data_IF_293051550334
#
_entry.id   IF_293051550334
#
_cell.length_a   1.000
_cell.length_b   1.000
_cell.length_c   1.000
_cell.angle_alpha   90.00
_cell.angle_beta   90.00
_cell.angle_gamma   90.00
#
_symmetry.space_group_name_H-M   'P 1'
#
loop_
_entity.id
_entity.type
_entity.pdbx_description
1 polymer ?
#
# COMPACT_ATOMS: atom_id res chain seq x y z
N UNK A 1 16.21 11.45 16.96
CA UNK A 1 16.28 10.71 15.67
C UNK A 1 14.91 11.53 15.28
N UNK A 2 14.76 11.10 13.47
CA UNK A 2 13.80 11.40 12.94
C UNK A 2 13.00 10.28 12.28
N UNK A 3 11.25 10.68 12.36
CA UNK A 3 11.10 8.97 12.15
C UNK A 3 10.94 8.20 10.29
N UNK A 4 11.03 7.17 10.53
CA UNK A 4 11.35 6.50 9.49
C UNK A 4 10.37 5.60 8.58
N UNK A 5 10.39 5.44 7.74
CA UNK A 5 8.95 4.53 6.92
C UNK A 5 8.87 3.69 6.61
N UNK A 6 8.79 2.47 6.63
CA UNK A 6 8.98 1.31 5.91
C UNK A 6 7.51 1.35 4.71
N UNK A 7 7.75 1.03 3.46
CA UNK A 7 6.47 1.26 3.02
C UNK A 7 6.66 -0.60 2.25
N UNK A 8 5.52 -0.74 1.85
CA UNK A 8 5.22 -1.92 1.51
C UNK A 8 4.30 -2.54 0.21
N UNK A 9 4.60 -2.15 -0.82
CA UNK A 9 3.46 -2.55 -1.89
C UNK A 9 3.95 -4.41 -2.02
N UNK A 10 3.19 -5.16 -2.59
CA UNK A 10 2.78 -6.16 -2.70
C UNK A 10 2.07 -7.18 -3.52
N UNK A 11 2.14 -8.17 -4.13
CA UNK A 11 1.48 -8.63 -4.80
C UNK A 11 0.35 -9.48 -3.72
N UNK A 12 -1.13 -10.25 -4.36
CA UNK A 12 -1.48 -10.63 -3.43
C UNK A 12 -0.98 -12.14 -3.23
N UNK A 13 -0.95 -13.20 -1.98
CA UNK A 13 -0.49 -14.46 -2.05
C UNK A 13 1.13 -14.58 -2.24
N UNK A 14 1.95 -12.96 -2.27
CA UNK A 14 3.36 -13.10 -1.89
C UNK A 14 3.66 -13.11 -0.47
N UNK A 15 2.83 -13.30 0.77
CA UNK A 15 3.42 -12.73 1.80
C UNK A 15 4.21 -11.31 2.56
N UNK A 16 3.60 -10.29 1.35
CA UNK A 16 3.94 -9.14 2.12
C UNK A 16 4.09 -8.52 2.98
N UNK A 17 2.26 -8.94 3.33
CA UNK A 17 1.36 -8.59 4.49
C UNK A 17 1.96 -8.69 5.63
N UNK A 18 2.38 -10.53 5.60
CA UNK A 18 3.55 -11.65 7.10
C UNK A 18 4.51 -10.77 6.84
N UNK A 19 5.41 -10.47 5.82
CA UNK A 19 7.01 -10.07 6.45
C UNK A 19 6.96 -8.19 6.21
N UNK A 20 5.81 -7.66 6.50
CA UNK A 20 5.61 -6.69 6.80
C UNK A 20 5.41 -6.63 8.36
N UNK A 21 4.35 -7.52 8.99
CA UNK A 21 4.30 -7.26 10.66
C UNK A 21 5.32 -8.10 11.33
N UNK A 22 6.21 -8.98 10.41
CA UNK A 22 7.52 -9.48 11.03
C UNK A 22 8.30 -8.34 11.43
N UNK A 23 8.58 -7.68 10.03
CA UNK A 23 9.72 -6.52 10.52
C UNK A 23 9.01 -5.43 11.51
N UNK A 24 7.63 -5.08 11.67
CA UNK A 24 7.40 -3.85 12.23
C UNK A 24 7.52 -4.63 13.61
N UNK A 25 7.55 -5.64 14.05
CA UNK A 25 7.73 -6.83 15.33
C UNK A 25 8.96 -6.63 16.21
N UNK A 26 9.83 -7.23 15.08
CA UNK A 26 10.83 -7.31 15.01
C UNK A 26 11.77 -6.03 15.03
N UNK A 27 11.40 -4.63 14.27
CA UNK A 27 11.86 -3.21 14.85
C UNK A 27 11.15 -2.58 16.41
N UNK A 28 10.28 -3.35 16.88
CA UNK A 28 9.74 -2.89 17.57
C UNK A 28 8.87 -1.51 17.44
N UNK A 29 8.24 -1.28 16.54
CA UNK A 29 7.70 -0.47 15.98
C UNK A 29 6.06 -0.19 15.27
N UNK A 30 5.55 0.07 15.08
CA UNK A 30 3.63 -0.10 14.57
C UNK A 30 3.68 -0.29 13.47
N UNK A 31 2.46 -1.04 12.97
CA UNK A 31 2.49 -1.77 11.76
C UNK A 31 0.76 -1.44 11.23
N UNK A 32 1.00 -0.59 10.16
CA UNK A 32 -0.54 0.09 9.40
C UNK A 32 -0.74 -0.90 7.85
N UNK A 33 -1.90 -0.91 7.89
CA UNK A 33 -2.21 -1.80 7.08
C UNK A 33 -3.93 -1.26 6.68
N UNK A 34 -5.42 -1.86 7.15
CA UNK A 34 -6.60 -1.49 6.57
C UNK A 34 -6.82 -0.36 7.72
N UNK A 35 -6.01 -0.05 9.06
CA UNK A 35 -6.34 0.76 9.77
C UNK A 35 -6.44 2.17 9.37
N UNK A 36 -5.59 2.41 8.39
CA UNK A 36 -5.71 3.78 8.04
C UNK A 36 -6.84 4.27 7.07
N UNK A 37 -7.20 3.13 6.57
CA UNK A 37 -9.15 3.54 5.89
C UNK A 37 -10.29 3.58 6.96
N UNK A 38 -9.64 2.94 8.56
CA UNK A 38 -10.52 3.64 9.73
C UNK A 38 -10.70 4.80 10.05
N UNK A 39 -9.11 5.09 10.07
CA UNK A 39 -8.72 6.83 10.80
C UNK A 39 -8.91 7.61 9.80
N UNK A 40 -8.86 7.35 8.50
CA UNK A 40 -9.42 8.55 7.66
C UNK A 40 -10.97 8.31 6.93
N UNK A 41 -11.45 7.68 7.74
CA UNK A 41 -12.98 7.37 7.95
C UNK A 41 -13.47 7.99 8.91
N UNK A 42 -12.75 8.11 9.80
CA UNK A 42 -13.00 8.71 11.71
C UNK A 42 -12.80 10.56 11.42
N UNK A 43 -11.46 10.75 10.98
CA UNK A 43 -10.98 12.29 10.74
C UNK A 43 -12.07 12.61 9.71
N UNK A 44 -12.20 12.14 8.11
CA UNK A 44 -13.21 13.04 7.22
C UNK A 44 -14.33 13.06 7.37
N UNK A 45 -15.01 12.42 8.56
CA UNK A 45 -16.68 11.65 8.15
C UNK A 45 -16.92 10.97 7.47
N UNK A 46 -16.21 10.90 6.28
CA UNK A 46 -16.88 9.87 5.20
C UNK A 46 -16.69 8.66 5.23
N UNK A 47 -17.79 7.65 4.97
CA UNK A 47 -18.41 6.17 4.89
C UNK A 47 -16.94 5.59 4.62
N UNK A 48 -16.54 4.39 5.64
CA UNK A 48 -15.49 3.98 5.40
C UNK A 48 -15.54 2.80 4.58
N UNK A 49 -16.95 2.13 4.18
CA UNK A 49 -17.32 1.78 2.67
C UNK A 49 -16.99 2.45 1.40
N UNK A 50 -16.66 3.94 1.33
CA UNK A 50 -16.33 4.59 0.20
C UNK A 50 -14.96 4.25 0.07
N UNK A 51 -14.27 4.38 0.79
CA UNK A 51 -12.85 3.78 1.03
C UNK A 51 -12.48 2.55 0.09
N UNK A 52 -13.39 1.38 0.65
CA UNK A 52 -13.06 0.21 0.50
C UNK A 52 -13.66 0.56 -1.29
N UNK A 53 -14.87 1.08 -2.14
CA UNK A 53 -14.84 0.97 -3.33
C UNK A 53 -14.01 1.78 -3.85
N UNK A 54 -13.43 2.65 -3.69
CA UNK A 54 -12.46 3.40 -4.46
C UNK A 54 -10.60 2.43 -4.23
N UNK A 55 -10.32 1.56 -3.41
CA UNK A 55 -9.48 0.67 -3.83
C UNK A 55 -10.41 -0.77 -4.50
N UNK A 56 -11.45 -0.74 -4.53
CA UNK A 56 -11.98 -1.88 -5.30
C UNK A 56 -12.03 -1.47 -7.38
N UNK A 57 -11.50 -0.23 -7.29
CA UNK A 57 -11.71 0.41 -8.33
C UNK A 57 -13.33 0.68 -9.05
N UNK A 58 -14.17 0.62 -8.21
CA UNK A 58 -15.70 1.02 -8.26
C UNK A 58 -16.04 2.49 -7.95
N UNK A 59 -15.52 3.34 -8.81
CA UNK A 59 -15.65 4.52 -8.83
C UNK A 59 -16.89 5.12 -8.55
N UNK A 60 -17.17 6.09 -7.65
CA UNK A 60 -19.11 6.72 -7.25
C UNK A 60 -19.28 7.59 -8.59
N UNK A 61 -18.05 8.33 -9.17
CA UNK A 61 -18.33 9.00 -10.53
C UNK A 61 -16.79 9.43 -11.04
N UNK A 62 -16.83 8.84 -12.18
CA UNK A 62 -15.43 8.71 -13.23
C UNK A 62 -15.62 10.73 -13.50
N UNK A 63 -14.92 11.62 -12.76
CA UNK A 63 -14.81 12.54 -13.28
C UNK A 63 -13.98 12.74 -14.75
N UNK A 64 -14.62 13.02 -15.62
CA UNK A 64 -14.06 13.09 -16.92
C UNK A 64 -13.03 13.94 -17.36
N UNK A 65 -12.63 14.63 -16.31
CA UNK A 65 -11.38 15.94 -16.38
C UNK A 65 -10.85 15.81 -15.75
N UNK A 66 -10.30 14.40 -15.13
CA UNK A 66 -9.44 14.16 -14.36
C UNK A 66 -7.53 13.85 -15.10
N UNK A 67 -6.85 14.78 -15.82
CA UNK A 67 -5.21 14.55 -16.11
C UNK A 67 -4.72 14.20 -14.65
N UNK A 68 -3.82 12.80 -14.69
CA UNK A 68 -3.37 12.70 -13.56
C UNK A 68 -3.50 13.36 -12.22
N UNK A 69 -4.42 12.41 -11.42
CA UNK A 69 -4.33 12.34 -9.99
C UNK A 69 -3.38 12.43 -9.18
N UNK A 70 -1.93 13.43 -9.32
CA UNK A 70 -1.29 13.35 -8.60
C UNK A 70 -1.38 13.74 -7.31
N UNK A 71 -1.09 13.01 -6.04
CA UNK A 71 -1.26 13.70 -5.00
C UNK A 71 -0.72 15.06 -4.64
N UNK A 72 -1.64 15.96 -3.94
CA UNK A 72 -1.74 17.11 -3.85
C UNK A 72 -1.26 17.83 -2.32
N UNK A 73 -1.54 17.21 -2.06
CA UNK A 73 -1.88 17.26 -0.40
C UNK A 73 -3.01 17.74 0.18
N UNK A 74 -4.12 18.64 -0.88
CA UNK A 74 -5.13 19.36 -0.63
C UNK A 74 -6.52 18.53 -0.33
N UNK A 75 -7.12 19.08 0.64
CA UNK A 75 -8.04 18.41 1.19
C UNK A 75 -9.34 18.89 0.83
N UNK A 76 -10.23 18.33 0.17
CA UNK A 76 -12.22 19.04 -0.14
C UNK A 76 -12.56 18.50 1.57
N UNK A 77 -13.22 20.19 1.70
CA UNK A 77 -14.05 20.38 2.60
C UNK A 77 -15.13 19.44 2.68
N UNK A 78 -15.88 19.00 3.80
CA UNK A 78 -17.55 18.75 3.62
C UNK A 78 -18.51 19.24 3.04
N UNK A 79 -18.74 20.66 3.16
CA UNK A 79 -19.40 21.73 2.41
C UNK A 79 -19.25 21.86 1.01
N UNK A 80 -18.30 21.27 0.73
CA UNK A 80 -17.49 21.85 -1.26
C UNK A 80 -18.10 20.44 -1.76
N UNK A 81 -18.06 20.35 -3.50
CA UNK A 81 -18.28 19.98 -4.38
C UNK A 81 -16.74 19.01 -4.54
N UNK A 82 -17.41 17.78 -4.48
CA UNK A 82 -15.97 16.70 -4.39
C UNK A 82 -15.49 15.76 -3.41
N UNK A 83 -15.80 16.45 -2.21
CA UNK A 83 -15.95 15.93 -0.87
C UNK A 83 -15.83 14.22 -0.90
N UNK A 84 -16.78 13.62 -1.64
CA UNK A 84 -16.31 12.19 -1.66
C UNK A 84 -15.78 11.58 -2.92
N UNK A 85 -15.13 12.41 -3.49
CA UNK A 85 -14.63 12.28 -4.73
C UNK A 85 -13.20 10.99 -4.44
N UNK A 86 -13.15 10.52 -5.38
CA UNK A 86 -12.03 9.29 -5.31
C UNK A 86 -10.36 10.29 -4.33
N UNK A 87 -10.39 11.20 -5.61
CA UNK A 87 -8.85 11.66 -4.97
C UNK A 87 -9.10 12.51 -3.54
N UNK A 88 -9.89 12.65 -3.76
CA UNK A 88 -10.38 13.38 -1.83
C UNK A 88 -10.14 12.21 -0.44
N UNK A 89 -10.31 10.85 -1.19
CA UNK A 89 -10.86 9.84 -0.61
C UNK A 89 -9.61 9.29 -0.45
N UNK A 90 -8.79 9.17 -1.06
CA UNK A 90 -6.58 8.78 -1.49
C UNK A 90 -6.09 9.94 -0.65
N UNK A 91 -6.53 11.28 -0.91
CA UNK A 91 -6.33 11.91 -0.20
C UNK A 91 -6.20 12.39 1.66
N UNK A 92 -7.16 11.89 1.88
CA UNK A 92 -7.40 11.84 3.49
C UNK A 92 -6.53 10.65 4.29
N UNK A 93 -6.65 9.59 3.24
CA UNK A 93 -5.79 8.07 3.30
C UNK A 93 -3.93 9.06 3.31
N UNK A 94 -3.70 9.61 2.02
CA UNK A 94 -2.53 9.88 2.68
C UNK A 94 -1.94 10.90 3.41
N UNK A 95 -2.88 11.77 4.10
CA UNK A 95 -2.55 12.55 5.11
C UNK A 95 -2.64 11.66 6.04
N UNK A 96 -3.40 10.82 6.47
CA UNK A 96 -3.33 10.01 7.89
C UNK A 96 -2.07 9.06 8.12
N UNK A 97 -1.69 8.88 6.57
CA UNK A 97 -0.17 8.22 6.49
C UNK A 97 1.00 8.99 6.72
N UNK A 98 0.77 10.05 6.53
CA UNK A 98 1.64 11.38 6.61
C UNK A 98 2.00 11.62 7.88
N UNK A 99 0.64 11.80 8.75
CA UNK A 99 0.20 12.46 10.11
C UNK A 99 1.01 11.36 11.34
N UNK A 100 0.53 9.73 10.98
CA UNK A 100 1.42 8.66 11.44
C UNK A 100 3.16 8.64 11.02
N UNK A 101 3.75 8.93 9.68
CA UNK A 101 4.84 8.60 10.07
C UNK A 101 5.50 10.21 10.55
N UNK A 102 5.09 10.81 10.47
CA UNK A 102 5.82 12.38 11.52
C UNK A 102 5.60 12.14 13.21
N UNK A 103 4.66 11.02 13.60
CA UNK A 103 4.45 11.50 14.91
C UNK A 103 5.22 9.81 15.60
N UNK A 104 5.51 9.09 14.59
CA UNK A 104 6.68 7.83 14.92
C UNK A 104 6.67 6.85 13.77
N UNK A 105 7.75 6.45 14.17
CA UNK A 105 8.53 5.01 13.01
C UNK A 105 7.30 3.91 12.70
N UNK A 106 7.27 3.61 11.44
CA UNK A 106 6.36 2.91 11.44
C UNK A 106 6.49 1.72 9.94
N UNK A 107 5.83 0.81 9.97
CA UNK A 107 5.57 -0.12 8.74
C UNK A 107 4.11 -0.01 8.16
N UNK A 108 4.35 0.63 6.87
CA UNK A 108 2.89 0.65 6.34
C UNK A 108 3.07 0.07 5.31
N UNK A 109 2.00 -0.64 5.03
CA UNK A 109 1.60 -2.15 3.41
C UNK A 109 0.21 -1.42 3.09
N UNK A 110 0.67 -1.34 1.59
CA UNK A 110 -0.21 -0.89 0.39
C UNK A 110 -0.83 0.54 0.27
N UNK A 111 -1.94 0.86 -0.30
CA UNK A 111 -2.13 2.09 -0.07
C UNK A 111 -1.48 3.32 -1.18
N UNK A 112 -1.01 2.87 -1.92
CA UNK A 112 0.27 3.82 -2.53
C UNK A 112 1.16 4.56 -1.88
N UNK A 113 1.10 4.42 -0.30
CA UNK A 113 2.23 5.04 0.53
C UNK A 113 3.71 4.65 0.09
N UNK A 114 3.98 4.42 -0.74
CA UNK A 114 5.39 4.17 -2.11
C UNK A 114 5.77 5.70 -2.31
N UNK A 115 4.62 5.90 -3.20
CA UNK A 115 4.68 6.84 -4.00
C UNK A 115 3.99 8.33 -3.28
N UNK A 116 3.31 8.26 -1.84
CA UNK A 116 2.98 9.32 -1.54
C UNK A 116 4.78 9.44 -0.49
N UNK A 117 5.40 8.69 -0.15
CA UNK A 117 6.73 8.98 0.46
C UNK A 117 7.74 9.20 -0.29
N UNK A 118 7.47 9.03 -1.68
CA UNK A 118 8.63 8.85 -2.73
C UNK A 118 10.15 10.21 -2.69
N UNK A 119 9.64 10.77 -2.12
CA UNK A 119 10.54 12.00 -1.71
C UNK A 119 10.67 12.29 -0.09
N UNK A 120 10.09 11.69 0.61
CA UNK A 120 10.69 11.84 1.96
C UNK A 120 11.57 10.96 2.60
N UNK A 121 12.39 11.96 3.12
CA UNK A 121 13.90 11.55 3.63
C UNK A 121 13.57 10.11 4.67
N UNK A 122 14.22 9.04 4.75
CA UNK A 122 14.22 8.13 5.55
C UNK A 122 13.33 7.24 5.47
N UNK A 123 12.90 7.13 4.62
CA UNK A 123 11.82 6.11 3.54
C UNK A 123 12.65 4.93 3.12
N UNK A 124 12.34 3.88 3.27
CA UNK A 124 12.14 2.86 2.06
C UNK A 124 10.80 2.15 1.78
N UNK A 125 11.09 1.77 0.52
CA UNK A 125 10.07 1.57 -0.38
C UNK A 125 10.38 -0.12 -0.99
N UNK A 126 9.81 -0.83 -0.18
CA UNK A 126 9.84 -2.34 -0.69
C UNK A 126 8.55 -2.82 -1.37
N UNK A 127 8.70 -3.80 -2.53
CA UNK A 127 8.22 -4.46 -3.30
C UNK A 127 8.21 -6.31 -3.03
N UNK A 128 7.34 -6.51 -2.47
CA UNK A 128 7.04 -8.15 -2.61
C UNK A 128 6.43 -8.70 -3.12
N UNK A 129 6.55 -9.45 -3.98
CA UNK A 129 6.51 -10.47 -5.18
C UNK A 129 6.35 -12.06 -4.82
N UNK A 130 5.95 -12.83 -5.40
CA UNK A 130 6.51 -14.06 -5.67
C UNK A 130 6.06 -15.14 -6.97
N UNK A 131 6.39 -16.33 -7.38
CA UNK A 131 6.10 -16.91 -8.24
C UNK A 131 4.86 -17.36 -8.38
N UNK A 132 3.80 -17.35 -9.55
CA UNK A 132 2.40 -17.57 -9.41
C UNK A 132 1.83 -18.81 -8.83
N UNK A 133 2.66 -19.62 -8.79
CA UNK A 133 2.26 -21.16 -8.20
C UNK A 133 2.38 -21.09 -6.77
N UNK A 134 3.16 -20.32 -6.32
CA UNK A 134 3.53 -20.28 -4.69
C UNK A 134 1.96 -19.07 -4.12
N UNK A 135 2.45 -18.15 -4.76
CA UNK A 135 0.69 -17.34 -4.75
C UNK A 135 -0.85 -18.04 -4.74
N UNK A 136 -0.81 -19.07 -5.58
CA UNK A 136 -2.03 -19.65 -5.70
C UNK A 136 -1.80 -20.24 -4.33
N UNK A 137 -0.96 -20.92 -4.32
CA UNK A 137 -0.74 -22.02 -3.40
C UNK A 137 -0.77 -21.79 -1.77
N UNK A 138 -0.35 -19.92 -1.64
CA UNK A 138 -0.57 -19.47 -0.21
C UNK A 138 -2.14 -18.74 -0.25
N UNK A 139 -2.99 -18.51 -1.17
CA UNK A 139 -4.18 -17.64 -1.42
C UNK A 139 -5.32 -19.00 -0.56
N UNK A 140 -4.78 -20.38 -1.32
CA UNK A 140 -5.84 -21.64 -1.01
C UNK A 140 -6.04 -21.37 0.69
N UNK A 141 -4.83 -21.25 1.59
CA UNK A 141 -5.27 -21.30 3.45
C UNK A 141 -6.14 -19.57 3.32
N UNK A 142 -6.43 -19.31 2.79
CA UNK A 142 -7.69 -17.80 2.20
C UNK A 142 -8.90 -17.43 2.44
N UNK A 143 -8.59 -18.28 0.96
CA UNK A 143 -9.80 -18.08 -0.20
C UNK A 143 -10.21 -19.63 -0.28
N UNK A 144 -11.52 -19.66 0.25
CA UNK A 144 -12.51 -20.93 -0.51
C UNK A 144 -12.86 -21.13 -1.83
N UNK A 145 -12.01 -22.07 -2.83
CA UNK A 145 -12.79 -22.45 -3.44
C UNK A 145 -11.66 -23.12 -4.73
N UNK A 146 -12.39 -23.55 -5.98
CA UNK A 146 -11.21 -23.82 -7.01
C UNK A 146 -9.86 -23.33 -7.07
N UNK A 147 -8.62 -24.07 -7.76
CA UNK A 147 -8.13 -23.45 -8.38
C UNK A 147 -8.06 -22.31 -9.56
N UNK A 148 -9.16 -22.60 -10.31
CA UNK A 148 -9.89 -21.31 -10.92
C UNK A 148 -10.23 -20.14 -10.17
N UNK A 149 -10.90 -20.56 -9.58
CA UNK A 149 -11.68 -19.71 -8.51
C UNK A 149 -10.72 -18.36 -7.81
N UNK A 150 -9.51 -19.22 -7.58
CA UNK A 150 -8.35 -18.60 -6.60
C UNK A 150 -7.56 -17.55 -7.93
N UNK A 151 -6.86 -18.32 -9.08
CA UNK A 151 -6.34 -17.70 -10.12
C UNK A 151 -7.15 -16.60 -10.30
N UNK A 152 -8.46 -16.38 -10.59
CA UNK A 152 -9.30 -15.71 -11.09
C UNK A 152 -9.04 -14.34 -10.02
N UNK A 153 -9.56 -14.39 -8.72
CA UNK A 153 -9.07 -13.86 -7.68
C UNK A 153 -7.90 -12.81 -7.84
N UNK A 154 -6.74 -13.28 -7.62
CA UNK A 154 -5.21 -13.16 -7.93
C UNK A 154 -5.30 -12.13 -8.97
N UNK A 155 -5.88 -12.71 -10.49
CA UNK A 155 -5.61 -12.05 -11.53
C UNK A 155 -6.45 -10.39 -11.11
N UNK A 156 -7.63 -10.42 -10.89
CA UNK A 156 -8.51 -9.42 -10.67
C UNK A 156 -7.75 -8.39 -9.39
N UNK A 157 -7.00 -9.12 -8.62
CA UNK A 157 -6.58 -8.23 -7.46
C UNK A 157 -5.40 -7.49 -7.81
N UNK A 158 -4.36 -8.52 -8.49
CA UNK A 158 -3.23 -7.41 -9.11
C UNK A 158 -3.50 -6.35 -9.92
N UNK A 159 -4.80 -6.80 -11.21
CA UNK A 159 -5.15 -5.58 -11.90
C UNK A 159 -5.33 -4.78 -11.46
N UNK A 160 -6.14 -4.61 -10.03
CA UNK A 160 -6.99 -3.75 -9.11
C UNK A 160 -6.37 -2.55 -8.65
N UNK A 161 -5.23 -3.55 -8.20
CA UNK A 161 -4.36 -2.79 -7.75
C UNK A 161 -3.42 -1.72 -8.80
N UNK A 162 -3.22 -2.39 -10.14
CA UNK A 162 -2.50 -1.84 -10.96
C UNK A 162 -3.38 -0.76 -11.32
N UNK A 163 -4.46 -0.37 -11.42
CA UNK A 163 -5.41 0.72 -11.82
C UNK A 163 -5.29 1.59 -11.30
N UNK A 164 -5.01 0.93 -9.49
CA UNK A 164 -5.75 2.04 -8.25
C UNK A 164 -4.36 3.03 -8.34
N UNK A 165 -2.75 1.95 -8.46
CA UNK A 165 -1.85 2.63 -8.41
C UNK A 165 -1.25 3.97 -9.35
N UNK A 166 -1.71 3.54 -10.75
CA UNK A 166 -2.05 4.14 -12.34
C UNK A 166 -2.76 5.55 -12.27
N UNK A 167 -3.97 5.10 -11.42
CA UNK A 167 -4.87 6.60 -11.06
C UNK A 167 -4.27 7.51 -10.05
N UNK A 168 -3.44 7.34 -8.97
CA UNK A 168 -3.11 8.23 -8.08
C UNK A 168 -1.21 8.40 -8.39
N UNK A 169 -0.44 7.74 -8.99
CA UNK A 169 0.73 7.22 -8.59
C UNK A 169 1.01 7.53 -10.69
N UNK A 170 0.39 7.43 -11.72
CA UNK A 170 0.54 7.88 -12.83
C UNK A 170 1.30 6.32 -13.61
N UNK A 171 1.35 5.55 -12.67
CA UNK A 171 3.14 4.46 -13.56
C UNK A 171 2.54 2.78 -13.22
N UNK A 172 3.35 2.29 -13.81
CA UNK A 172 3.35 1.05 -13.77
C UNK A 172 3.57 0.36 -11.68
N UNK A 173 2.96 0.12 -10.98
CA UNK A 173 2.84 -0.62 -10.03
C UNK A 173 3.81 -1.66 -9.68
N UNK A 174 4.39 -3.31 -10.42
CA UNK A 174 5.66 -3.83 -10.70
C UNK A 174 6.32 -2.82 -11.21
N UNK A 175 6.58 -1.93 -11.51
CA UNK A 175 7.66 -1.34 -12.31
C UNK A 175 8.92 -0.99 -11.15
N UNK A 176 9.95 -1.92 -11.25
CA UNK A 176 11.53 -1.40 -10.04
C UNK A 176 11.97 -0.73 -9.97
N UNK A 177 11.51 0.91 -10.40
CA UNK A 177 12.09 1.91 -10.32
C UNK A 177 11.18 2.89 -9.43
N UNK A 178 10.37 2.24 -8.86
CA UNK A 178 9.23 3.03 -7.79
C UNK A 178 9.58 2.15 -6.80
N UNK A 179 10.55 1.60 -6.43
CA UNK A 179 10.89 1.21 -4.92
C UNK A 179 12.58 0.67 -5.02
N UNK A 180 12.74 0.99 -3.83
CA UNK A 180 14.35 0.89 -3.09
C UNK A 180 14.95 -0.75 -3.34
N UNK A 181 13.93 -1.53 -3.00
CA UNK A 181 13.99 -2.77 -3.15
C UNK A 181 12.60 -3.47 -3.22
N UNK A 182 13.12 -4.88 -4.34
CA UNK A 182 12.51 -5.83 -4.68
C UNK A 182 12.81 -7.30 -4.21
N UNK A 183 11.30 -8.29 -3.64
CA UNK A 183 11.90 -9.15 -3.01
C UNK A 183 10.76 -10.32 -3.45
N UNK A 184 11.46 -11.39 -3.41
CA UNK A 184 11.05 -12.93 -3.99
C UNK A 184 10.77 -13.55 -2.95
N UNK A 185 9.86 -12.99 -2.16
CA UNK A 185 9.66 -13.94 -1.26
C UNK A 185 9.20 -15.80 -1.26
N UNK A 186 8.55 -16.08 -2.68
CA UNK A 186 8.39 -17.47 -2.59
C UNK A 186 9.88 -18.35 -2.74
N UNK A 187 11.25 -17.53 -3.31
CA UNK A 187 12.32 -17.82 -3.13
C UNK A 187 13.19 -17.83 -1.73
N UNK A 188 13.07 -16.60 -1.04
CA UNK A 188 13.98 -16.13 -0.45
C UNK A 188 12.91 -17.09 1.28
N UNK A 189 11.45 -16.93 1.05
CA UNK A 189 11.23 -17.49 2.59
C UNK A 189 10.75 -15.73 3.39
N UNK A 190 10.01 -15.58 4.22
CA UNK A 190 9.31 -14.28 4.90
C UNK A 190 10.53 -13.96 5.86
N UNK A 191 11.36 -14.75 6.73
CA UNK A 191 12.25 -14.50 7.84
C UNK A 191 13.53 -13.41 7.02
N UNK A 192 14.05 -14.30 5.99
CA UNK A 192 15.29 -13.67 4.58
C UNK A 192 14.40 -12.41 4.09
N UNK A 193 13.48 -12.14 3.92
CA UNK A 193 12.92 -11.11 3.40
C UNK A 193 13.20 -9.99 4.43
N UNK A 194 12.54 -10.38 5.73
CA UNK A 194 13.01 -9.05 6.78
C UNK A 194 14.46 -8.82 6.93
N UNK A 195 15.48 -10.03 6.97
CA UNK A 195 16.52 -9.76 6.70
C UNK A 195 16.92 -9.14 5.94
N UNK A 196 16.68 -8.67 4.50
CA UNK A 196 17.08 -8.30 3.49
C UNK A 196 16.60 -6.28 3.81
N UNK A 197 15.67 -6.78 4.32
CA UNK A 197 14.75 -5.13 4.39
C UNK A 197 15.83 -4.38 5.66
N UNK A 198 16.73 -5.53 6.55
CA UNK A 198 16.87 -4.79 7.92
C UNK A 198 18.57 -4.25 7.02
N UNK A 199 18.99 -4.93 6.09
CA UNK A 199 20.28 -5.13 5.49
C UNK A 199 20.12 -3.72 4.70
N UNK A 200 18.95 -3.53 4.02
CA UNK A 200 18.74 -2.15 2.89
C UNK A 200 18.69 -1.32 3.85
N UNK A 201 17.82 -1.18 5.27
CA UNK A 201 17.53 0.04 6.21
C UNK A 201 19.39 0.50 6.80
N UNK A 202 20.00 -0.57 6.87
CA UNK A 202 21.55 -0.51 7.33
C UNK A 202 22.67 0.28 6.20
N UNK A 203 22.00 0.06 5.19
CA UNK A 203 23.00 0.86 4.15
C UNK A 203 22.48 2.08 3.86
N UNK A 204 21.44 2.42 3.85
CA UNK A 204 20.21 3.64 3.80
C UNK A 204 21.00 4.27 4.68
N UNK A 205 21.50 4.35 5.82
CA UNK A 205 21.51 4.64 7.22
C UNK A 205 20.26 5.19 7.78
N UNK A 206 19.28 4.19 7.64
CA UNK A 206 17.69 4.47 8.17
C UNK A 206 17.74 3.79 9.46
N UNK A 207 17.85 4.43 10.50
CA UNK A 207 17.85 3.66 11.93
C UNK A 207 16.61 4.93 12.85
#
# INVERSE_FOLDING_TARGET
MENFVITIARQYGSGGRTVGKMLAEKLGVSFYDKQIIQMASDESGIDVKLFGQVEEGSSVKASLFNKTGLYKGDLIAPDQKGFVSDENIFNYQAKIATDLAEKESCVIVGRCVNYVFKDRPNTLRVFVHAPWEFRVEKSREKISGSDEEIEKFLRRDDKRKQDYYRKFAGGDWSDAANYDLCLNAGKLGFEKCVDAILAQMNVMGIK
#
